data_IF_754943898161
#
_entry.id   IF_754943898161
#
_cell.length_a   1.000
_cell.length_b   1.000
_cell.length_c   1.000
_cell.angle_alpha   90.00
_cell.angle_beta   90.00
_cell.angle_gamma   90.00
#
_symmetry.space_group_name_H-M   'P 1'
#
loop_
_entity.id
_entity.type
_entity.pdbx_description
1 polymer ?
#
# COMPACT_ATOMS: atom_id res chain seq x y z
N UNK A 1 -10.17 11.24 -6.59
CA UNK A 1 -10.42 10.35 -6.30
C UNK A 1 -9.59 10.03 -4.95
N UNK A 2 -10.18 9.48 -3.58
CA UNK A 2 -9.88 9.24 -2.59
C UNK A 2 -8.73 8.12 -2.27
N UNK A 3 -8.16 7.73 -1.48
CA UNK A 3 -7.00 7.26 -1.16
C UNK A 3 -6.94 6.86 0.32
N UNK A 4 -7.02 5.60 0.87
CA UNK A 4 -6.46 5.22 2.47
C UNK A 4 -5.44 3.88 2.07
N UNK A 5 -4.59 4.00 2.94
CA UNK A 5 -3.33 4.31 3.56
C UNK A 5 -3.31 3.25 4.90
N UNK A 6 -2.80 1.66 4.87
CA UNK A 6 -2.50 1.30 6.19
C UNK A 6 -0.89 0.72 6.10
N UNK A 7 -0.48 1.34 7.31
CA UNK A 7 0.95 0.79 7.03
C UNK A 7 1.21 0.31 8.49
N UNK A 8 1.99 -0.86 8.54
CA UNK A 8 2.15 -1.46 9.88
C UNK A 8 3.73 -2.15 9.85
N UNK A 9 4.70 -1.39 10.75
CA UNK A 9 6.47 -1.15 10.66
C UNK A 9 6.58 -2.51 12.08
N UNK A 10 7.27 -3.85 11.94
CA UNK A 10 7.59 -4.19 12.83
C UNK A 10 9.34 -4.38 12.94
N UNK A 11 10.02 -3.62 13.81
CA UNK A 11 11.12 -3.84 14.00
C UNK A 11 11.12 -4.81 14.65
N UNK A 12 12.21 -5.78 13.95
CA UNK A 12 12.96 -6.89 14.81
C UNK A 12 14.04 -7.02 15.19
N UNK A 13 15.09 -6.00 14.93
CA UNK A 13 16.55 -5.90 15.46
C UNK A 13 16.66 -4.64 14.92
N UNK A 14 17.95 -3.85 15.65
CA UNK A 14 18.92 -2.52 14.49
C UNK A 14 19.07 -2.81 13.61
N UNK A 15 19.16 -4.30 13.14
CA UNK A 15 19.22 -3.90 11.53
C UNK A 15 18.78 -4.59 10.56
N UNK A 16 16.72 -4.70 11.12
CA UNK A 16 16.24 -5.56 10.41
C UNK A 16 14.31 -4.88 10.56
N UNK A 17 14.03 -4.43 9.61
CA UNK A 17 12.63 -4.64 9.84
C UNK A 17 11.54 -5.01 8.41
N UNK A 18 10.37 -5.66 9.17
CA UNK A 18 9.34 -5.87 8.44
C UNK A 18 8.02 -4.63 8.29
N UNK A 19 7.82 -4.60 7.15
CA UNK A 19 7.13 -3.15 6.52
C UNK A 19 6.06 -3.79 6.15
N UNK A 20 4.82 -4.15 6.13
CA UNK A 20 3.11 -4.05 6.32
C UNK A 20 2.60 -3.35 5.41
N UNK A 21 2.09 -2.95 4.29
CA UNK A 21 1.47 -2.13 3.65
C UNK A 21 -0.10 -2.74 2.89
N UNK A 22 -0.93 -1.75 3.47
CA UNK A 22 -1.94 -2.00 2.39
C UNK A 22 -2.66 -0.65 1.89
N UNK A 23 -3.26 -0.27 0.63
CA UNK A 23 -3.72 0.93 -0.06
C UNK A 23 -4.61 0.77 -0.95
N UNK A 24 -5.85 1.53 -0.42
CA UNK A 24 -7.02 1.17 -1.53
C UNK A 24 -7.11 2.45 -2.21
N UNK A 25 -7.36 2.42 -3.18
CA UNK A 25 -7.76 3.48 -4.24
C UNK A 25 -9.48 4.00 -4.03
N UNK A 26 -9.99 4.80 -3.77
CA UNK A 26 -11.48 5.00 -4.48
C UNK A 26 -11.69 5.96 -5.52
N UNK A 27 -11.94 5.49 -7.14
CA UNK A 27 -11.67 5.78 -8.02
C UNK A 27 -12.68 7.31 -8.32
N UNK A 28 -11.80 8.01 -8.55
CA UNK A 28 -12.22 9.49 -9.03
C UNK A 28 -13.41 9.31 -10.51
N UNK A 29 -13.92 10.91 -10.71
CA UNK A 29 -14.61 10.81 -11.87
C UNK A 29 -13.57 10.02 -12.93
N UNK A 30 -12.58 10.63 -13.11
CA UNK A 30 -11.26 10.42 -14.77
C UNK A 30 -11.44 8.77 -14.40
N UNK A 31 -10.80 8.03 -13.63
CA UNK A 31 -11.05 6.67 -13.66
C UNK A 31 -12.19 5.85 -13.52
N UNK A 32 -12.97 5.96 -13.36
CA UNK A 32 -14.43 6.12 -13.47
C UNK A 32 -14.62 6.03 -14.94
N UNK A 33 -14.56 7.03 -15.72
CA UNK A 33 -14.60 7.19 -17.58
C UNK A 33 -13.46 6.34 -18.31
N UNK A 34 -12.34 6.71 -18.23
CA UNK A 34 -11.56 5.36 -18.56
C UNK A 34 -10.86 4.36 -18.29
N UNK A 35 -11.51 3.93 -16.96
CA UNK A 35 -11.31 2.42 -16.87
C UNK A 35 -12.25 1.82 -15.89
N UNK A 36 -13.67 1.62 -15.97
CA UNK A 36 -14.77 1.68 -15.13
C UNK A 36 -14.43 -0.01 -14.87
N UNK A 37 -15.23 0.19 -13.20
CA UNK A 37 -15.09 -1.49 -12.94
C UNK A 37 -13.37 -1.22 -12.15
N UNK A 38 -12.39 -0.79 -12.58
CA UNK A 38 -11.26 -0.79 -11.65
C UNK A 38 -10.95 -0.24 -10.42
N UNK A 39 -10.79 -0.73 -9.01
CA UNK A 39 -10.29 0.19 -7.66
C UNK A 39 -9.52 -0.77 -7.61
N UNK A 40 -8.14 0.20 -7.68
CA UNK A 40 -6.77 -0.44 -7.13
C UNK A 40 -6.35 -0.61 -6.22
N UNK A 41 -6.13 -1.84 -5.75
CA UNK A 41 -5.98 -2.09 -4.31
C UNK A 41 -3.98 -2.53 -4.39
N UNK A 42 -3.80 -1.74 -3.84
CA UNK A 42 -2.33 -2.80 -3.49
C UNK A 42 -2.07 -3.41 -1.72
N UNK A 43 -1.39 -4.52 -1.85
CA UNK A 43 -0.61 -5.21 -0.90
C UNK A 43 0.48 -5.50 -0.95
N UNK A 44 1.41 -5.03 0.43
CA UNK A 44 2.78 -5.41 0.13
C UNK A 44 3.24 -5.77 1.29
N UNK A 45 4.48 -6.26 1.54
CA UNK A 45 5.00 -6.86 2.48
C UNK A 45 6.58 -6.73 2.02
N UNK A 46 7.73 -5.63 2.59
CA UNK A 46 8.82 -5.52 2.08
C UNK A 46 9.37 -5.63 4.03
N UNK A 47 10.67 -6.16 3.38
CA UNK A 47 11.87 -7.11 4.33
C UNK A 47 13.25 -5.97 4.05
N UNK A 48 13.42 -5.57 5.26
CA UNK A 48 14.45 -4.75 5.09
C UNK A 48 15.63 -4.99 5.78
N UNK A 49 16.92 -4.90 5.51
CA UNK A 49 18.24 -5.43 6.20
C UNK A 49 19.14 -4.45 5.74
N UNK A 50 20.00 -3.95 6.85
CA UNK A 50 20.81 -3.07 7.14
C UNK A 50 22.56 -4.02 7.41
N UNK A 51 23.01 -3.95 6.91
CA UNK A 51 24.72 -4.23 6.78
C UNK A 51 25.60 -3.69 7.62
#
# INVERSE_FOLDING_TARGET
GDEIDFRFNIHVNRQQDILVGYSKLFAGNFLKATAPGVSPDLFYVQYNMRF
#
